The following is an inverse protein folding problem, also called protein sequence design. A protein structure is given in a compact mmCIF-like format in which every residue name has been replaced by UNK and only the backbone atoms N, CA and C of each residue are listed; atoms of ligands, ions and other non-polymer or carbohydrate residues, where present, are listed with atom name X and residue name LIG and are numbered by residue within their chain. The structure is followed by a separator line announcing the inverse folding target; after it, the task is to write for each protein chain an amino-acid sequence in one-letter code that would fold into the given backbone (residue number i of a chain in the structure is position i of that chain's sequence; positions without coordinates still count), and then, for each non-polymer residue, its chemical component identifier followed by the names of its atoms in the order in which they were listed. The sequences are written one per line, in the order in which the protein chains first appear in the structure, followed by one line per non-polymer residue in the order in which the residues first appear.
data_IF_580715886466
#
_entry.id   IF_580715886466
#
_cell.length_a   1.000
_cell.length_b   1.000
_cell.length_c   1.000
_cell.angle_alpha   90.00
_cell.angle_beta   90.00
_cell.angle_gamma   90.00
#
_symmetry.space_group_name_H-M   'P 1'
#
loop_
_entity.id
_entity.type
_entity.pdbx_description
1 polymer ?
#
# COMPACT_ATOMS: atom_id res chain seq x y z
N UNK A 1 -0.22 -6.19 -15.74
CA UNK A 1 0.52 -6.99 -14.82
C UNK A 1 -0.28 -8.17 -15.15
N UNK A 2 0.14 -9.72 -15.08
CA UNK A 2 -0.31 -10.54 -15.74
C UNK A 2 0.17 -11.35 -17.13
N UNK A 3 -1.04 -12.13 -17.60
CA UNK A 3 -0.06 -12.96 -19.16
C UNK A 3 -1.99 -12.88 -19.54
N UNK A 4 -2.49 -12.05 -19.11
CA UNK A 4 -4.25 -12.22 -19.89
C UNK A 4 -4.69 -13.10 -19.06
N UNK A 5 -4.70 -14.27 -18.35
CA UNK A 5 -5.42 -15.31 -18.16
C UNK A 5 -6.37 -15.17 -16.74
N UNK A 6 -5.82 -13.88 -16.02
CA UNK A 6 -6.52 -13.45 -14.66
C UNK A 6 -8.30 -13.84 -15.14
N UNK A 7 -9.11 -14.02 -14.41
CA UNK A 7 -10.52 -14.46 -13.79
C UNK A 7 -10.77 -12.65 -13.31
N UNK A 8 -11.30 -11.96 -14.15
CA UNK A 8 -11.82 -10.56 -12.98
C UNK A 8 -13.42 -11.16 -12.47
N UNK A 9 -13.46 -11.06 -11.68
CA UNK A 9 -14.61 -10.54 -10.36
C UNK A 9 -15.18 -9.49 -10.07
N UNK A 10 -16.11 -8.50 -10.95
CA UNK A 10 -16.52 -7.61 -10.31
C UNK A 10 -17.64 -7.54 -9.11
N UNK A 11 -17.66 -5.90 -9.02
CA UNK A 11 -19.03 -6.16 -7.62
C UNK A 11 -20.10 -6.85 -7.90
N UNK A 12 -20.58 -7.34 -6.85
CA UNK A 12 -22.04 -7.93 -6.91
C UNK A 12 -22.11 -9.23 -7.49
N UNK A 13 -20.74 -10.14 -8.16
CA UNK A 13 -20.47 -11.50 -8.93
C UNK A 13 -20.09 -12.31 -7.82
N UNK A 14 -20.56 -13.43 -7.47
CA UNK A 14 -20.17 -14.50 -6.43
C UNK A 14 -18.82 -14.76 -7.41
N UNK A 15 -17.65 -15.37 -5.77
CA UNK A 15 -17.23 -15.98 -5.78
C UNK A 15 -16.90 -17.61 -7.24
N UNK A 16 -15.81 -17.35 -7.98
CA UNK A 16 -16.54 -18.51 -8.89
C UNK A 16 -15.99 -19.85 -8.80
N UNK A 17 -17.15 -20.66 -9.02
CA UNK A 17 -16.76 -21.87 -8.87
C UNK A 17 -15.74 -22.65 -9.29
N UNK A 18 -14.96 -22.48 -10.30
CA UNK A 18 -14.27 -22.44 -11.47
C UNK A 18 -12.92 -21.87 -10.93
N UNK A 19 -12.75 -21.49 -10.19
CA UNK A 19 -11.71 -20.37 -9.80
C UNK A 19 -10.27 -21.20 -9.82
N UNK A 20 -9.66 -20.49 -10.68
CA UNK A 20 -8.28 -21.55 -10.60
C UNK A 20 -7.24 -21.38 -9.37
N UNK A 21 -6.40 -22.18 -9.27
CA UNK A 21 -5.32 -22.44 -8.13
C UNK A 21 -4.18 -20.71 -8.21
N UNK A 22 -4.09 -19.59 -7.34
CA UNK A 22 -3.45 -18.93 -7.42
C UNK A 22 -3.58 -17.84 -6.38
N UNK A 23 -2.79 -16.76 -6.56
CA UNK A 23 -3.38 -15.70 -6.02
C UNK A 23 -4.46 -14.92 -6.20
N UNK A 24 -5.51 -14.20 -5.21
CA UNK A 24 -6.56 -13.82 -5.50
C UNK A 24 -6.24 -12.20 -5.39
N UNK A 25 -5.87 -11.33 -6.32
CA UNK A 25 -6.05 -9.68 -5.93
C UNK A 25 -7.17 -9.01 -5.70
N UNK A 26 -7.26 -8.13 -4.48
CA UNK A 26 -8.24 -7.09 -4.10
C UNK A 26 -7.97 -5.97 -4.46
N UNK A 27 -8.81 -5.82 -5.59
CA UNK A 27 -8.47 -5.06 -6.43
C UNK A 27 -9.65 -3.46 -6.39
N UNK A 28 -10.56 -3.31 -5.04
CA UNK A 28 -11.63 -2.79 -4.60
C UNK A 28 -10.85 -1.60 -3.38
N UNK A 29 -12.15 -0.82 -2.94
CA UNK A 29 -11.91 0.06 -1.67
C UNK A 29 -11.88 -0.92 -0.52
N UNK A 30 -12.00 -0.26 0.37
CA UNK A 30 -11.41 -0.46 1.75
C UNK A 30 -13.25 -0.40 2.41
N UNK A 31 -13.63 0.06 1.92
CA UNK A 31 -15.16 0.04 2.35
C UNK A 31 -16.04 -1.06 1.76
N UNK A 32 -15.14 -1.86 1.04
CA UNK A 32 -15.49 -3.47 0.43
C UNK A 32 -14.87 -4.76 0.87
N UNK A 33 -14.17 -4.44 1.80
CA UNK A 33 -12.93 -5.43 1.81
C UNK A 33 -13.38 -6.83 2.59
N UNK A 34 -14.54 -5.85 3.87
CA UNK A 34 -15.42 -7.48 4.21
C UNK A 34 -16.42 -8.16 3.87
N UNK A 35 -17.07 -7.35 2.67
CA UNK A 35 -17.81 -8.56 1.56
C UNK A 35 -17.08 -9.26 0.98
N UNK A 36 -15.80 -8.64 0.63
CA UNK A 36 -15.03 -9.46 -0.40
C UNK A 36 -14.52 -10.90 0.20
N UNK A 37 -13.95 -10.67 1.46
CA UNK A 37 -13.50 -11.63 2.69
C UNK A 37 -14.68 -12.69 2.98
N UNK A 38 -15.89 -12.25 2.65
CA UNK A 38 -17.04 -13.24 3.36
C UNK A 38 -17.37 -13.32 2.10
N UNK A 39 -17.39 -13.12 1.26
CA UNK A 39 -17.25 -14.11 -0.26
C UNK A 39 -16.75 -15.06 -0.27
N UNK A 40 -15.31 -15.02 -0.30
CA UNK A 40 -14.45 -15.95 -0.73
C UNK A 40 -14.69 -17.04 0.29
N UNK A 41 -14.76 -18.37 -0.37
CA UNK A 41 -14.40 -19.43 0.63
C UNK A 41 -13.54 -19.52 1.79
N UNK A 42 -13.45 -19.94 2.66
CA UNK A 42 -12.58 -20.12 3.80
C UNK A 42 -11.31 -20.61 3.38
N UNK A 43 -11.31 -21.79 2.84
CA UNK A 43 -9.80 -22.68 2.39
C UNK A 43 -9.27 -21.62 1.34
N UNK A 44 -9.75 -20.79 0.64
CA UNK A 44 -9.29 -19.77 -0.18
C UNK A 44 -9.01 -18.30 0.24
N UNK A 45 -9.62 -18.15 1.29
CA UNK A 45 -8.99 -17.42 2.23
C UNK A 45 -7.58 -16.45 2.38
N UNK A 46 -6.23 -17.50 2.91
CA UNK A 46 -4.96 -17.07 2.56
C UNK A 46 -4.58 -16.91 1.03
N UNK A 47 -5.30 -17.18 0.20
CA UNK A 47 -4.96 -16.84 -1.17
C UNK A 47 -4.86 -15.45 -1.21
N UNK A 48 -5.58 -14.36 -0.91
CA UNK A 48 -6.23 -13.35 -0.91
C UNK A 48 -4.82 -12.19 -0.44
N UNK A 49 -4.80 -11.60 -1.80
CA UNK A 49 -2.94 -10.45 -2.05
C UNK A 49 -4.27 -9.06 -1.78
N UNK A 50 -3.77 -8.16 -0.73
CA UNK A 50 -4.38 -6.95 -0.41
C UNK A 50 -3.25 -6.13 -0.57
N UNK A 51 -3.98 -4.98 -1.30
CA UNK A 51 -3.23 -4.04 -2.07
C UNK A 51 -3.66 -2.67 -1.85
N UNK A 52 -4.61 -2.48 -1.01
CA UNK A 52 -5.05 -1.14 -0.31
C UNK A 52 -4.21 -0.05 0.38
N UNK A 53 -4.39 0.91 0.52
CA UNK A 53 -3.97 1.94 1.11
C UNK A 53 -4.54 1.97 2.96
N UNK A 54 -4.08 2.43 3.47
CA UNK A 54 -4.05 2.58 5.05
C UNK A 54 -3.47 1.52 6.05
N UNK A 55 -3.89 1.14 7.42
CA UNK A 55 -3.07 0.61 8.26
C UNK A 55 -4.19 -0.51 8.23
N UNK A 56 -3.89 -1.88 7.20
CA UNK A 56 -4.96 -2.96 7.17
C UNK A 56 -4.42 -3.88 7.67
N UNK A 57 -3.57 -3.94 8.79
CA UNK A 57 -2.98 -5.01 9.75
C UNK A 57 -4.29 -5.49 10.71
N UNK A 58 -4.34 -4.48 11.51
CA UNK A 58 -5.39 -4.56 12.97
C UNK A 58 -6.92 -5.37 11.89
N UNK A 59 -7.56 -4.92 10.83
CA UNK A 59 -8.61 -4.87 10.24
C UNK A 59 -8.52 -6.83 9.75
N UNK A 60 -7.03 -6.66 9.23
CA UNK A 60 -7.31 -8.27 8.63
C UNK A 60 -6.96 -8.87 9.37
N UNK A 61 -6.26 -8.98 10.59
CA UNK A 61 -6.22 -10.09 12.04
C UNK A 61 -7.45 -10.06 12.79
N UNK A 62 -8.16 -8.79 12.46
CA UNK A 62 -10.05 -8.96 13.05
C UNK A 62 -10.37 -10.11 11.99
N UNK A 63 -10.73 -9.95 11.02
CA UNK A 63 -11.36 -10.20 10.11
C UNK A 63 -11.25 -12.00 9.62
N UNK A 64 -9.65 -11.76 9.16
CA UNK A 64 -9.39 -13.86 9.12
C UNK A 64 -8.07 -14.44 10.16
N UNK A 65 -8.57 -13.61 11.56
CA UNK A 65 -7.43 -14.53 12.81
C UNK A 65 -5.99 -13.62 12.55
N UNK A 66 -5.18 -13.85 13.77
CA UNK A 66 -4.08 -13.63 14.36
C UNK A 66 -3.11 -14.75 14.36
N UNK A 67 -2.14 -14.91 13.70
CA UNK A 67 -1.51 -13.89 12.68
C UNK A 67 -2.05 -14.11 11.35
N UNK A 68 -2.54 -13.42 10.50
CA UNK A 68 -2.69 -13.35 9.34
C UNK A 68 -1.76 -14.23 8.39
N UNK A 69 -1.52 -14.96 7.80
CA UNK A 69 -0.93 -15.54 6.54
C UNK A 69 -1.43 -14.72 5.23
N UNK A 70 -1.71 -13.62 5.25
CA UNK A 70 -2.65 -13.22 3.66
C UNK A 70 -0.94 -12.78 3.07
N UNK A 71 -1.48 -12.35 1.92
CA UNK A 71 -0.21 -11.89 1.37
C UNK A 71 -0.83 -9.90 1.32
N UNK A 72 -0.17 -8.92 1.76
CA UNK A 72 -0.07 -7.46 1.66
C UNK A 72 1.25 -6.86 1.06
N UNK A 73 0.40 -6.21 0.10
CA UNK A 73 1.39 -5.51 -1.16
C UNK A 73 1.41 -3.79 -0.71
N UNK A 74 2.40 -3.43 -0.85
CA UNK A 74 2.33 -1.84 0.25
C UNK A 74 3.09 -1.54 -1.50
N UNK A 75 1.83 -0.83 -2.18
CA UNK A 75 2.14 -0.57 -3.63
C UNK A 75 2.81 1.03 -3.59
N UNK A 76 3.68 1.29 -4.37
CA UNK A 76 4.46 2.56 -4.71
C UNK A 76 4.19 3.02 -5.99
N UNK A 77 3.81 2.38 -6.86
CA UNK A 77 3.89 2.43 -7.95
C UNK A 77 2.21 3.36 -8.79
N UNK A 78 2.54 4.17 -10.00
CA UNK A 78 1.23 4.64 -9.95
C UNK A 78 0.95 4.45 -11.27
N UNK A 79 -0.48 4.42 -12.04
CA UNK A 79 -1.00 4.29 -13.29
C UNK A 79 -1.83 5.63 -13.30
N UNK A 80 -1.61 6.10 -14.42
CA UNK A 80 -2.29 7.49 -14.54
C UNK A 80 -3.76 7.49 -15.40
N UNK A 81 -3.89 6.63 -16.37
CA UNK A 81 -5.28 6.15 -16.62
C UNK A 81 -4.95 4.55 -17.24
N UNK A 82 -6.55 3.89 -17.86
CA UNK A 82 -6.20 2.85 -18.31
C UNK A 82 -5.59 3.24 -19.60
N UNK A 83 -4.52 1.69 -19.75
CA UNK A 83 -3.60 2.03 -20.58
C UNK A 83 -2.82 2.09 -20.57
N UNK A 84 -1.92 2.78 -19.58
CA UNK A 84 -0.85 3.73 -19.18
C UNK A 84 0.21 2.28 -18.60
N UNK A 85 1.56 2.87 -18.79
CA UNK A 85 2.56 2.24 -18.31
C UNK A 85 2.45 2.22 -17.03
N UNK A 86 2.41 1.77 -15.70
CA UNK A 86 2.67 1.63 -14.55
C UNK A 86 4.29 2.68 -14.57
N UNK A 87 4.34 3.48 -13.50
CA UNK A 87 5.54 4.34 -13.21
C UNK A 87 6.03 3.36 -11.68
N UNK A 88 6.77 3.21 -12.13
CA UNK A 88 7.42 2.51 -10.71
C UNK A 88 7.70 3.63 -9.27
N UNK A 89 7.94 3.09 -8.09
CA UNK A 89 7.86 3.94 -7.19
C UNK A 89 9.41 4.13 -6.75
N UNK A 90 10.29 4.30 -7.71
CA UNK A 90 11.94 4.48 -7.60
C UNK A 90 12.25 6.02 -7.63
N UNK A 91 12.68 6.56 -6.73
CA UNK A 91 13.34 7.81 -6.19
C UNK A 91 15.15 7.73 -5.90
N UNK A 92 15.13 9.27 -6.19
CA UNK A 92 17.03 9.13 -6.31
C UNK A 92 17.35 8.64 -4.64
N UNK A 93 16.31 8.87 -3.60
CA UNK A 93 16.75 7.89 -2.46
C UNK A 93 16.47 6.57 -2.03
N UNK A 94 15.93 6.32 -3.43
CA UNK A 94 15.65 4.88 -2.99
C UNK A 94 15.42 4.07 -4.90
N UNK A 95 16.77 4.19 -5.08
CA UNK A 95 16.46 3.27 -6.73
C UNK A 95 16.36 2.23 -7.33
N UNK A 96 16.17 0.95 -5.81
CA UNK A 96 15.82 -0.26 -6.40
C UNK A 96 14.08 -0.09 -5.98
N UNK A 97 13.59 1.09 -5.66
CA UNK A 97 12.21 0.93 -5.86
C UNK A 97 11.55 1.11 -3.96
N UNK A 98 10.29 1.48 -3.78
CA UNK A 98 9.34 1.53 -2.66
C UNK A 98 8.47 0.48 -2.46
N UNK A 99 8.05 -0.23 -3.25
CA UNK A 99 6.83 -1.25 -3.19
C UNK A 99 7.22 -2.80 -2.47
N UNK A 100 7.05 -2.70 -1.70
CA UNK A 100 7.11 -4.33 -1.05
C UNK A 100 6.58 -5.54 -0.65
N UNK A 101 6.69 -6.50 -0.34
CA UNK A 101 5.28 -7.35 -0.38
C UNK A 101 6.35 -8.11 1.12
N UNK A 102 4.64 -8.82 2.38
CA UNK A 102 5.19 -9.38 2.76
C UNK A 102 6.22 -10.10 2.74
N UNK A 103 7.13 -10.91 3.66
CA UNK A 103 7.50 -12.33 3.20
C UNK A 103 6.92 -13.60 3.91
N UNK A 104 6.03 -13.79 4.86
CA UNK A 104 5.03 -14.26 5.34
C UNK A 104 4.36 -14.55 4.77
N UNK A 105 3.46 -14.04 3.62
CA UNK A 105 2.27 -13.86 2.99
C UNK A 105 2.18 -15.00 1.61
N UNK A 106 1.55 -15.71 1.90
CA UNK A 106 1.46 -17.18 1.04
C UNK A 106 1.50 -16.92 -0.30
N UNK A 107 1.60 -15.79 -1.15
CA UNK A 107 1.55 -15.77 -2.41
C UNK A 107 2.71 -14.74 -2.72
N UNK A 108 3.44 -14.30 -1.83
CA UNK A 108 4.53 -13.16 -1.57
C UNK A 108 5.33 -13.24 -2.84
N UNK A 109 6.11 -14.41 -2.67
CA UNK A 109 6.86 -14.88 -4.15
C UNK A 109 6.61 -14.54 -5.87
N UNK A 110 4.76 -14.95 -5.60
CA UNK A 110 4.23 -14.82 -6.85
C UNK A 110 4.05 -13.52 -6.96
N UNK A 111 3.57 -12.44 -6.53
CA UNK A 111 3.25 -11.34 -6.30
C UNK A 111 4.56 -10.04 -6.99
N UNK A 112 5.77 -10.86 -6.10
CA UNK A 112 6.70 -10.52 -6.57
C UNK A 112 7.33 -10.48 -8.03
N UNK A 113 7.01 -11.49 -8.17
CA UNK A 113 7.65 -12.36 -9.95
C UNK A 113 6.63 -11.42 -10.94
N UNK A 114 5.23 -11.36 -10.47
CA UNK A 114 4.54 -10.67 -11.54
C UNK A 114 4.63 -9.27 -11.30
N UNK A 115 5.00 -9.02 -10.36
CA UNK A 115 5.89 -7.27 -10.34
C UNK A 115 7.05 -6.71 -11.73
N UNK A 116 7.65 -7.96 -11.13
CA UNK A 116 9.10 -7.77 -11.74
C UNK A 116 8.85 -7.92 -13.40
N UNK A 117 8.09 -8.97 -13.97
CA UNK A 117 7.99 -9.60 -14.65
C UNK A 117 7.14 -8.59 -16.16
N UNK A 118 6.13 -7.29 -14.77
CA UNK A 118 5.50 -5.83 -15.45
C UNK A 118 6.83 -4.68 -15.68
N UNK A 119 8.26 -4.92 -15.00
CA UNK A 119 9.53 -3.92 -14.88
C UNK A 119 8.96 -3.02 -13.64
N UNK A 120 8.29 -3.67 -12.67
CA UNK A 120 8.11 -3.17 -11.09
C UNK A 120 8.80 -3.64 -10.39
N UNK A 121 9.66 -2.90 -9.58
CA UNK A 121 10.66 -2.63 -8.19
C UNK A 121 9.45 -3.51 -7.58
N UNK A 122 10.31 -4.48 -6.25
CA UNK A 122 9.20 -5.48 -5.43
C UNK A 122 10.12 -5.75 -4.28
N UNK A 123 10.29 -5.26 -3.26
CA UNK A 123 10.70 -6.00 -2.45
C UNK A 123 10.56 -7.10 -1.24
N UNK A 124 11.20 -7.97 -1.18
CA UNK A 124 10.36 -8.98 0.11
C UNK A 124 10.96 -8.62 1.05
N UNK A 125 10.23 -7.87 1.91
CA UNK A 125 10.58 -7.62 3.38
C UNK A 125 10.07 -8.61 4.08
N UNK A 126 10.84 -9.13 5.42
CA UNK A 126 10.65 -9.84 6.51
C UNK A 126 10.39 -8.92 7.80
N UNK A 127 9.53 -9.63 8.81
CA UNK A 127 9.69 -8.75 10.07
C UNK A 127 11.42 -8.49 10.37
N UNK A 128 11.80 -7.31 10.71
CA UNK A 128 10.67 -6.13 11.23
C UNK A 128 10.98 -4.94 10.06
N UNK A 129 11.29 -5.06 8.91
CA UNK A 129 11.55 -4.46 8.09
C UNK A 129 9.98 -4.09 6.84
N UNK A 130 9.28 -5.15 7.38
CA UNK A 130 8.12 -5.37 6.29
C UNK A 130 7.14 -4.36 7.36
N UNK A 131 6.95 -4.23 8.96
CA UNK A 131 6.75 -3.36 9.63
C UNK A 131 6.97 -2.05 9.41
N UNK A 132 7.97 -1.74 8.93
CA UNK A 132 9.06 -0.27 8.94
C UNK A 132 8.51 0.34 8.01
N UNK A 133 8.70 -0.48 6.54
CA UNK A 133 7.95 -0.19 5.17
C UNK A 133 6.40 -0.06 5.45
N UNK A 134 5.82 -0.54 6.01
CA UNK A 134 3.91 -0.41 6.39
C UNK A 134 3.56 1.04 7.10
N UNK A 135 4.69 0.97 7.72
CA UNK A 135 4.29 2.22 8.75
C UNK A 135 4.97 3.40 8.13
N UNK A 136 5.91 3.13 7.26
CA UNK A 136 6.19 4.56 6.00
C UNK A 136 5.46 4.95 5.23
N UNK A 137 4.87 3.67 4.87
CA UNK A 137 3.71 4.10 3.47
C UNK A 137 2.68 4.70 4.29
N UNK A 138 1.78 4.16 5.28
CA UNK A 138 0.63 4.69 6.34
C UNK A 138 1.11 6.42 6.72
N UNK A 139 2.13 6.78 7.13
CA UNK A 139 2.72 8.09 7.60
C UNK A 139 2.96 9.04 6.34
N UNK A 140 3.16 8.49 5.46
CA UNK A 140 3.12 9.43 4.22
C UNK A 140 1.81 9.58 3.59
N UNK A 141 0.78 8.87 3.45
CA UNK A 141 -0.37 9.06 2.81
C UNK A 141 -0.93 9.74 3.67
N UNK A 142 -1.12 9.40 5.26
CA UNK A 142 -1.55 10.36 6.32
C UNK A 142 -1.27 11.88 6.17
N UNK A 143 0.09 11.96 5.58
CA UNK A 143 0.50 13.46 6.00
C UNK A 143 0.35 14.35 4.53
N UNK A 144 0.75 13.72 3.83
CA UNK A 144 0.70 14.46 2.27
C UNK A 144 -0.75 14.56 1.74
N UNK A 145 -1.70 13.63 1.98
CA UNK A 145 -3.08 13.60 1.48
C UNK A 145 -3.94 14.75 2.61
N UNK A 146 -3.64 14.58 3.87
CA UNK A 146 -4.50 15.71 4.75
C UNK A 146 -3.90 17.14 4.72
N UNK A 147 -2.90 17.22 4.82
CA UNK A 147 -1.77 18.85 4.38
C UNK A 147 -2.55 19.41 3.00
N UNK A 148 -2.84 18.56 2.02
CA UNK A 148 -3.01 19.03 0.79
C UNK A 148 -4.31 18.87 0.54
N UNK A 149 -5.15 18.70 1.54
CA UNK A 149 -6.98 18.51 1.74
C UNK A 149 -6.93 20.18 2.55
N UNK A 150 -6.44 20.11 3.80
CA UNK A 150 -6.18 21.51 4.67
C UNK A 150 -5.61 22.66 3.62
N UNK A 151 -5.12 22.96 2.89
CA UNK A 151 -4.30 23.73 1.97
C UNK A 151 -5.34 23.86 0.44
N UNK A 152 -6.44 23.75 0.75
CA UNK A 152 -7.16 24.04 -0.58
C UNK A 152 -7.19 22.74 -1.62
N UNK A 153 -7.06 21.34 -1.23
CA UNK A 153 -7.40 20.16 -2.37
C UNK A 153 -5.81 20.29 -3.43
N UNK A 154 -4.69 21.07 -2.78
CA UNK A 154 -3.60 21.05 -3.92
C UNK A 154 -2.86 19.43 -4.25
N UNK A 155 -2.12 19.61 -5.33
CA UNK A 155 -1.25 18.38 -6.01
C UNK A 155 -0.52 18.03 -4.93
N UNK A 156 -0.07 16.56 -4.82
CA UNK A 156 0.94 16.23 -3.81
C UNK A 156 2.64 16.94 -4.15
N UNK A 157 2.92 17.58 -5.18
CA UNK A 157 3.83 18.49 -5.67
C UNK A 157 3.79 19.75 -4.97
N UNK A 158 2.61 20.75 -4.58
CA UNK A 158 2.49 21.38 -4.05
C UNK A 158 2.37 21.30 -2.90
N UNK A 159 2.14 19.83 -2.12
CA UNK A 159 1.87 20.35 -0.19
C UNK A 159 4.09 20.07 -0.39
N UNK A 160 4.49 19.34 -1.41
CA UNK A 160 5.71 19.29 -1.08
C UNK A 160 6.98 20.06 -1.14
N UNK A 161 6.58 21.24 -1.98
CA UNK A 161 7.06 22.30 -2.44
C UNK A 161 6.52 23.98 -1.38
N UNK A 162 5.05 23.69 -1.31
CA UNK A 162 5.17 24.56 -0.07
C UNK A 162 4.87 24.85 1.03
N UNK A 163 4.27 23.50 1.14
CA UNK A 163 3.66 22.63 2.58
C UNK A 163 4.42 22.18 3.34
N UNK A 164 5.64 21.83 2.65
CA UNK A 164 6.88 20.84 3.32
C UNK A 164 6.95 20.61 5.04
N UNK A 165 6.70 21.75 5.67
CA UNK A 165 6.83 21.88 7.00
C UNK A 165 5.96 21.59 7.89
N UNK A 166 4.32 21.76 7.29
CA UNK A 166 3.49 21.05 7.89
C UNK A 166 3.18 19.39 7.82
N UNK A 167 4.18 18.85 6.63
CA UNK A 167 3.95 17.56 6.91
C UNK A 167 5.33 16.99 7.33
N UNK A 168 6.22 17.72 7.67
CA UNK A 168 7.50 16.82 8.38
C UNK A 168 7.14 17.01 9.83
N UNK A 169 6.45 18.03 10.16
CA UNK A 169 5.58 18.19 11.67
C UNK A 169 4.85 16.81 11.91
N UNK A 170 3.54 17.05 11.05
CA UNK A 170 2.58 15.93 11.12
C UNK A 170 3.34 14.59 11.02
N UNK A 171 4.49 14.03 10.40
CA UNK A 171 4.71 12.75 10.27
C UNK A 171 5.58 12.79 11.71
N UNK A 172 6.17 13.34 11.87
CA UNK A 172 6.81 13.31 12.88
C UNK A 172 5.89 12.97 14.37
N UNK A 173 5.02 13.47 14.65
CA UNK A 173 4.02 13.35 15.92
C UNK A 173 3.31 11.77 15.45
N UNK A 174 2.89 11.73 13.96
CA UNK A 174 2.73 10.55 14.07
C UNK A 174 3.56 9.11 14.15
N UNK A 175 4.95 9.68 13.80
CA UNK A 175 5.89 8.51 13.72
C UNK A 175 6.36 8.38 15.19
N UNK A 176 5.86 9.93 16.41
CA UNK A 176 6.31 8.99 17.66
C UNK A 176 5.03 8.44 18.24
N UNK A 177 3.46 8.65 17.96
CA UNK A 177 2.82 7.48 17.74
C UNK A 177 3.14 6.05 17.93
N UNK A 178 3.58 5.65 16.51
CA UNK A 178 3.89 4.28 15.89
C UNK A 178 4.97 4.04 16.54
N UNK A 179 5.86 4.58 17.17
CA UNK A 179 7.10 3.61 17.95
C UNK A 179 6.36 3.79 19.27
N UNK A 180 5.87 4.32 19.48
CA UNK A 180 5.27 4.03 20.67
C UNK A 180 4.24 2.39 20.95
N UNK A 181 3.60 2.02 20.01
CA UNK A 181 3.23 0.81 20.08
C UNK A 181 4.16 -0.40 19.38
N UNK A 182 4.88 0.04 18.53
CA UNK A 182 5.79 -0.84 18.07
C UNK A 182 7.04 -0.76 18.55
N UNK A 183 7.93 -1.25 19.32
CA UNK A 183 9.36 -1.30 19.71
C UNK A 183 10.13 -1.77 19.22
N UNK A 184 10.23 -2.40 17.70
CA UNK A 184 10.95 -2.57 16.82
C UNK A 184 10.80 -1.57 15.87
N UNK A 185 10.16 -0.43 15.81
CA UNK A 185 10.36 0.07 14.46
C UNK A 185 11.32 1.15 15.45
N UNK A 186 12.89 1.85 14.01
CA UNK A 186 13.53 3.11 14.52
C UNK A 186 13.03 3.96 13.42
N UNK A 187 12.83 5.41 13.66
CA UNK A 187 12.68 6.15 12.66
C UNK A 187 14.09 6.90 12.89
N UNK A 188 14.89 7.50 11.79
CA UNK A 188 15.83 8.67 11.50
C UNK A 188 15.04 9.85 10.73
N UNK A 189 14.83 10.68 11.61
CA UNK A 189 13.58 11.63 11.34
C UNK A 189 13.97 12.48 10.49
N UNK A 190 14.86 12.66 10.03
CA UNK A 190 15.62 13.72 9.00
C UNK A 190 15.94 12.43 7.84
N UNK A 191 15.78 11.48 7.62
CA UNK A 191 15.98 10.28 6.59
C UNK A 191 14.40 10.22 6.23
N UNK A 192 13.77 9.99 7.09
CA UNK A 192 12.61 9.56 7.12
C UNK A 192 11.56 10.25 6.38
N UNK A 193 11.47 11.73 6.52
CA UNK A 193 11.14 12.89 5.89
C UNK A 193 11.29 13.29 4.51
N UNK A 194 12.63 12.94 4.31
CA UNK A 194 13.29 13.19 3.04
C UNK A 194 12.79 12.25 2.15
N UNK A 195 13.12 10.72 2.78
CA UNK A 195 12.40 9.28 1.66
C UNK A 195 11.48 9.76 1.39
N UNK A 196 10.56 9.99 2.39
CA UNK A 196 8.98 10.66 1.76
C UNK A 196 8.71 11.76 1.30
N UNK A 197 9.51 12.70 1.22
CA UNK A 197 9.33 13.51 0.01
C UNK A 197 9.85 13.49 -1.52
N UNK A 198 10.93 12.71 -1.14
CA UNK A 198 11.52 12.03 -2.56
C UNK A 198 10.62 11.42 -3.55
N UNK A 199 9.53 10.00 -2.83
CA UNK A 199 8.52 9.75 -3.40
C UNK A 199 7.35 10.93 -3.71
N UNK A 200 7.09 11.65 -2.79
CA UNK A 200 6.20 12.62 -3.28
C UNK A 200 6.32 13.38 -4.41
N UNK A 201 7.80 13.86 -4.70
CA UNK A 201 8.22 14.67 -6.23
C UNK A 201 7.78 13.44 -6.89
N UNK A 202 8.33 12.03 -6.92
CA UNK A 202 7.73 11.14 -8.10
C UNK A 202 6.39 11.17 -8.56
N UNK A 203 5.19 11.81 -7.31
CA UNK A 203 3.82 11.99 -8.04
C UNK A 203 3.69 13.03 -7.40
N UNK A 204 3.98 14.08 -8.11
CA UNK A 204 3.60 15.43 -7.83
C UNK A 204 2.55 16.11 -8.57
N UNK A 205 2.03 15.66 -9.45
CA UNK A 205 1.04 15.69 -10.23
C UNK A 205 -0.30 14.97 -9.53
N UNK A 206 -0.34 14.17 -8.78
CA UNK A 206 -1.43 13.52 -8.12
C UNK A 206 -2.46 14.74 -7.27
N UNK A 207 -3.86 14.36 -7.38
CA UNK A 207 -4.79 15.30 -6.12
C UNK A 207 -4.64 14.73 -5.18
N UNK A 208 -4.22 15.68 -4.23
CA UNK A 208 -4.49 15.26 -2.42
C UNK A 208 -5.95 15.03 -2.25
N UNK A 209 -6.21 13.54 -1.66
CA UNK A 209 -7.78 14.09 -1.09
C UNK A 209 -7.47 12.92 0.29
N UNK A 210 -8.71 13.27 1.38
CA UNK A 210 -8.31 12.22 2.52
C UNK A 210 -9.68 11.13 2.07
N UNK A 211 -9.17 10.31 1.24
CA UNK A 211 -10.30 8.53 0.82
C UNK A 211 -10.03 7.68 2.13
N UNK A 212 -11.00 6.85 1.40
CA UNK A 212 -11.00 5.55 2.21
C UNK A 212 -10.87 5.28 3.98
N UNK A 213 -11.75 6.32 4.43
CA UNK A 213 -11.98 6.52 5.62
C UNK A 213 -12.97 5.74 6.19
N UNK A 214 -13.69 4.69 5.69
CA UNK A 214 -15.12 3.94 6.16
C UNK A 214 -13.99 2.52 5.89
N UNK A 215 -14.28 1.75 6.25
CA UNK A 215 -13.86 0.14 6.78
C UNK A 215 -15.09 -0.91 6.46
#
# INVERSE_FOLDING_TARGET
MGEGLDKLVRRGEPFPDDAPEGPIFVCTRNDALKDVIAMVPPERREDLVFIQNGALKPFLDKELGTPSRVTILLVYFAVAKKGDPPLDGTTDTDPTGLTAVNAVGKWAQAVRWRLKSSRLSCKLFKEPDFLQAYWEKNLWIAAYMLVGALNGGCTVGEVESEHRQQVDDLIAELACAVSAFNSDIRWERGLLTERLAAYARSVAHFPTAVKEFEW
#
